data_IF_552247044126
#
_entry.id   IF_552247044126
#
_cell.length_a   1.000
_cell.length_b   1.000
_cell.length_c   1.000
_cell.angle_alpha   90.00
_cell.angle_beta   90.00
_cell.angle_gamma   90.00
#
_symmetry.space_group_name_H-M   'P 1'
#
loop_
_entity.id
_entity.type
_entity.pdbx_description
1 polymer ?
#
# COMPACT_ATOMS: atom_id res chain seq x y z
N UNK A 1 20.37 8.87 -6.34
CA UNK A 1 19.78 10.67 -6.50
C UNK A 1 18.10 10.08 -6.46
N UNK A 2 17.44 10.87 -5.47
CA UNK A 2 16.01 11.02 -5.56
C UNK A 2 15.39 12.14 -6.04
N UNK A 3 14.14 12.14 -6.02
CA UNK A 3 12.91 12.94 -6.92
C UNK A 3 13.17 14.17 -6.80
N UNK A 4 14.11 14.28 -5.39
CA UNK A 4 14.19 15.94 -4.21
C UNK A 4 15.51 16.84 -5.09
N UNK A 5 16.36 16.17 -5.58
CA UNK A 5 17.29 17.12 -6.29
C UNK A 5 16.82 17.39 -7.66
N UNK A 6 15.95 17.10 -8.01
CA UNK A 6 14.83 17.63 -9.22
C UNK A 6 14.12 18.58 -9.03
N UNK A 7 13.41 18.72 -7.94
CA UNK A 7 12.41 19.69 -7.40
C UNK A 7 12.02 21.16 -7.86
N UNK A 8 13.56 21.91 -8.32
CA UNK A 8 12.81 22.71 -8.91
C UNK A 8 12.40 23.05 -10.24
N UNK A 9 12.92 22.17 -11.34
CA UNK A 9 12.40 21.71 -12.04
C UNK A 9 10.37 21.14 -12.55
N UNK A 10 10.07 20.76 -11.35
CA UNK A 10 8.69 20.35 -11.36
C UNK A 10 7.67 21.42 -10.85
N UNK A 11 6.62 20.98 -11.49
CA UNK A 11 5.32 21.97 -10.53
C UNK A 11 5.25 21.26 -9.00
N UNK A 12 4.86 22.02 -8.19
CA UNK A 12 5.05 22.32 -6.58
C UNK A 12 3.66 20.59 -6.28
N UNK A 13 2.31 20.88 -7.48
CA UNK A 13 1.31 19.87 -7.29
C UNK A 13 1.82 18.48 -7.28
N UNK A 14 3.31 18.32 -8.44
CA UNK A 14 3.61 16.82 -8.71
C UNK A 14 4.67 16.48 -7.85
N UNK A 15 5.45 17.25 -7.29
CA UNK A 15 6.39 17.04 -5.93
C UNK A 15 5.10 16.60 -4.89
N UNK A 16 4.50 17.37 -4.80
CA UNK A 16 3.22 17.23 -3.45
C UNK A 16 2.91 15.81 -4.00
N UNK A 17 1.90 15.96 -4.68
CA UNK A 17 1.57 14.24 -5.04
C UNK A 17 1.88 12.93 -5.20
N UNK A 18 3.12 13.31 -5.55
CA UNK A 18 4.20 11.94 -5.67
C UNK A 18 4.90 11.80 -4.08
N UNK A 19 4.77 12.59 -2.91
CA UNK A 19 5.37 12.48 -1.77
C UNK A 19 4.98 12.44 -0.54
N UNK A 20 3.69 12.56 -0.64
CA UNK A 20 2.59 12.99 -0.02
C UNK A 20 2.22 11.18 0.41
N UNK A 21 1.60 11.16 1.66
CA UNK A 21 1.42 9.79 2.36
C UNK A 21 -0.48 9.64 2.90
N UNK A 22 -0.62 9.34 1.69
CA UNK A 22 -2.34 9.27 1.28
C UNK A 22 -3.08 8.46 2.63
N UNK A 23 -4.35 8.36 2.52
CA UNK A 23 -4.98 7.26 3.41
C UNK A 23 -4.49 7.83 5.14
N UNK A 24 -3.66 8.72 5.71
CA UNK A 24 -2.95 9.22 6.48
C UNK A 24 -4.71 9.97 7.44
N UNK A 25 -4.86 9.73 8.65
CA UNK A 25 -5.98 10.39 9.28
C UNK A 25 -5.63 11.88 9.06
N UNK A 26 -6.81 12.62 8.95
CA UNK A 26 -6.45 13.89 8.69
C UNK A 26 -6.63 14.64 10.74
N UNK A 27 -5.64 15.43 10.59
CA UNK A 27 -5.25 16.29 12.17
C UNK A 27 -6.74 17.06 12.62
N UNK A 28 -7.26 17.93 11.66
CA UNK A 28 -8.19 18.46 12.05
C UNK A 28 -9.91 17.70 12.02
N UNK A 29 -9.93 16.64 11.26
CA UNK A 29 -10.93 15.80 11.82
C UNK A 29 -10.25 14.41 12.81
N UNK A 30 -10.06 14.78 13.14
CA UNK A 30 -9.47 13.09 13.89
C UNK A 30 -10.57 12.01 14.51
N UNK A 31 -11.44 12.72 15.26
CA UNK A 31 -12.48 12.25 15.71
C UNK A 31 -13.60 11.76 14.29
N UNK A 32 -13.71 12.05 13.40
CA UNK A 32 -14.15 12.01 12.32
C UNK A 32 -14.40 10.47 11.71
N UNK A 33 -15.38 9.92 11.29
CA UNK A 33 -15.68 8.67 10.94
C UNK A 33 -15.29 9.23 9.12
N UNK A 34 -14.34 8.50 8.51
CA UNK A 34 -14.02 8.57 6.99
C UNK A 34 -13.14 9.89 7.09
N UNK A 35 -12.30 10.02 8.12
CA UNK A 35 -11.28 10.84 7.89
C UNK A 35 -10.05 11.28 6.99
N UNK A 36 -9.70 9.80 6.56
CA UNK A 36 -8.35 9.29 5.79
C UNK A 36 -8.49 10.48 5.21
N UNK A 37 -7.47 10.93 4.69
CA UNK A 37 -6.60 12.26 3.33
C UNK A 37 -6.76 11.27 2.08
N UNK A 38 -7.73 10.82 1.17
CA UNK A 38 -8.02 10.09 0.19
C UNK A 38 -8.24 11.21 -1.00
N UNK A 39 -8.05 12.22 -1.21
CA UNK A 39 -8.13 13.62 -2.32
C UNK A 39 -7.24 14.17 -2.12
N UNK A 40 -6.54 14.50 -3.15
CA UNK A 40 -5.55 15.40 -3.02
C UNK A 40 -5.55 16.82 -3.36
N UNK A 41 -6.03 17.97 -3.45
CA UNK A 41 -6.00 19.34 -4.01
C UNK A 41 -4.75 19.77 -4.59
N UNK A 42 -4.95 19.77 -6.03
CA UNK A 42 -3.88 20.64 -7.05
C UNK A 42 -3.77 21.94 -6.89
N UNK A 43 -4.36 22.74 -5.95
CA UNK A 43 -4.32 23.93 -5.59
C UNK A 43 -3.46 24.20 -4.44
N UNK A 44 -3.77 23.88 -3.67
CA UNK A 44 -3.25 23.50 -2.35
C UNK A 44 -1.97 22.59 -2.40
N UNK A 45 -1.45 21.69 -3.03
CA UNK A 45 -0.54 20.84 -2.90
C UNK A 45 -0.33 19.78 -2.14
N UNK A 46 -1.88 19.59 -1.30
CA UNK A 46 -1.69 18.95 -0.31
C UNK A 46 -2.90 17.58 -0.10
N UNK A 47 -2.19 16.75 0.33
CA UNK A 47 -3.70 15.19 0.94
C UNK A 47 -4.60 15.90 1.95
N UNK A 48 -6.22 16.06 1.20
CA UNK A 48 -7.41 16.26 2.26
C UNK A 48 -8.19 15.21 2.32
N UNK A 49 -9.21 15.32 3.79
CA UNK A 49 -10.13 14.37 3.75
C UNK A 49 -11.50 14.75 3.29
N UNK A 50 -12.57 13.61 2.86
CA UNK A 50 -14.05 14.45 2.48
C UNK A 50 -14.59 15.73 3.16
N UNK A 51 -13.89 15.66 4.56
CA UNK A 51 -14.41 16.94 5.20
C UNK A 51 -14.32 18.11 5.43
N UNK A 52 -12.59 18.57 4.56
CA UNK A 52 -12.23 19.25 3.80
C UNK A 52 -12.36 20.06 2.96
N UNK A 53 -13.23 19.00 1.94
CA UNK A 53 -13.85 19.81 0.92
C UNK A 53 -14.90 20.86 1.23
N UNK A 54 -15.33 21.59 1.86
CA UNK A 54 -15.90 22.65 1.80
C UNK A 54 -15.24 24.28 1.63
N UNK A 55 -13.52 24.18 2.42
CA UNK A 55 -12.52 25.44 1.70
C UNK A 55 -12.14 25.10 0.28
N UNK A 56 -12.15 23.99 -0.39
CA UNK A 56 -11.68 23.14 -1.67
C UNK A 56 -12.95 23.18 -2.55
N UNK A 57 -14.26 23.97 -2.95
CA UNK A 57 -15.07 24.18 -3.52
C UNK A 57 -14.71 23.99 -5.11
N UNK A 58 -14.07 24.95 -4.68
CA UNK A 58 -13.20 25.65 -6.44
C UNK A 58 -12.41 25.19 -6.87
N UNK A 59 -11.59 24.16 -5.79
CA UNK A 59 -10.56 23.76 -6.54
C UNK A 59 -10.33 22.53 -7.09
N UNK A 60 -9.07 21.89 -8.17
CA UNK A 60 -9.09 21.29 -8.69
C UNK A 60 -8.50 20.03 -8.18
N UNK A 61 -9.42 18.99 -7.79
CA UNK A 61 -9.55 17.37 -6.80
C UNK A 61 -9.32 16.48 -7.76
N UNK A 62 -8.36 15.75 -7.32
CA UNK A 62 -7.75 14.38 -7.41
C UNK A 62 -8.26 13.55 -6.97
N UNK A 63 -8.98 12.50 -7.00
CA UNK A 63 -9.41 11.01 -6.06
C UNK A 63 -8.27 10.29 -6.15
N UNK A 64 -7.79 10.17 -4.56
CA UNK A 64 -6.70 9.46 -4.90
C UNK A 64 -6.98 7.79 -4.67
N UNK A 65 -6.75 6.73 -4.98
CA UNK A 65 -7.80 5.39 -4.30
C UNK A 65 -6.31 4.32 -3.99
N UNK A 66 -6.72 3.15 -3.56
CA UNK A 66 -5.57 2.34 -3.20
C UNK A 66 -6.15 0.85 -4.19
N UNK A 67 -4.87 0.25 -4.38
CA UNK A 67 -4.91 -0.92 -5.22
C UNK A 67 -3.56 -1.63 -4.98
N UNK A 68 -3.85 -2.71 -3.95
CA UNK A 68 -2.64 -3.64 -3.62
C UNK A 68 -1.96 -3.06 -2.63
N UNK A 69 -2.59 -2.29 -1.46
CA UNK A 69 -1.81 -1.33 -0.88
C UNK A 69 -1.44 -0.06 -1.38
N UNK A 70 -1.05 -0.03 -2.53
CA UNK A 70 -0.60 1.30 -3.15
C UNK A 70 -1.41 2.29 -3.70
N UNK A 71 -0.86 3.63 -3.59
CA UNK A 71 -1.49 4.67 -4.30
C UNK A 71 -1.99 5.02 -5.65
N UNK A 72 -2.89 4.58 -6.28
CA UNK A 72 -3.08 4.67 -7.50
C UNK A 72 -4.26 5.75 -8.04
N UNK A 73 -4.13 6.53 -9.50
CA UNK A 73 -5.10 7.56 -9.46
C UNK A 73 -5.83 6.47 -11.22
N UNK A 74 -6.83 7.06 -11.73
CA UNK A 74 -7.76 6.48 -12.55
C UNK A 74 -6.32 6.97 -13.70
N UNK A 75 -6.74 6.02 -14.84
CA UNK A 75 -5.81 6.75 -15.90
C UNK A 75 -6.17 8.13 -16.70
N UNK A 76 -8.01 8.10 -16.66
CA UNK A 76 -8.43 9.45 -17.24
C UNK A 76 -8.60 10.50 -16.26
N UNK A 77 -8.14 10.32 -15.42
CA UNK A 77 -7.52 11.49 -14.51
C UNK A 77 -6.05 11.79 -14.55
N UNK A 78 -5.82 10.89 -14.24
CA UNK A 78 -4.04 10.96 -15.06
C UNK A 78 -3.60 11.77 -16.17
N UNK A 79 -4.09 11.71 -17.32
CA UNK A 79 -4.35 11.66 -18.34
C UNK A 79 -4.30 13.41 -18.44
N UNK A 80 -5.50 13.90 -17.90
CA UNK A 80 -5.87 15.07 -17.54
C UNK A 80 -4.59 16.05 -17.14
N UNK A 81 -3.50 15.61 -16.33
CA UNK A 81 -2.24 16.22 -15.98
C UNK A 81 -1.41 15.91 -16.60
N UNK A 82 -1.30 15.02 -17.28
CA UNK A 82 0.37 14.14 -17.90
C UNK A 82 0.32 12.92 -18.54
N UNK A 83 1.19 13.09 -19.28
CA UNK A 83 0.85 12.24 -20.65
C UNK A 83 1.72 10.76 -19.64
N UNK A 84 0.85 9.86 -19.71
CA UNK A 84 0.63 8.31 -19.40
C UNK A 84 0.78 6.93 -20.35
N UNK A 85 1.43 8.31 -21.32
CA UNK A 85 1.62 7.06 -22.32
C UNK A 85 3.26 5.78 -21.92
N UNK A 86 3.25 4.88 -22.17
CA UNK A 86 4.15 3.63 -21.70
C UNK A 86 4.16 3.62 -20.19
N UNK A 87 2.82 4.23 -19.32
CA UNK A 87 3.28 4.16 -17.94
C UNK A 87 1.70 2.88 -18.15
N UNK A 88 2.46 1.56 -17.30
CA UNK A 88 1.32 0.25 -17.68
C UNK A 88 0.14 0.27 -16.07
N UNK A 89 -0.66 0.42 -17.00
CA UNK A 89 -2.31 0.53 -16.52
C UNK A 89 -2.18 -0.84 -15.88
N UNK A 90 -3.23 -0.86 -14.67
CA UNK A 90 -4.47 -2.19 -14.16
C UNK A 90 -5.38 -1.55 -14.63
N UNK A 91 -6.40 -2.68 -14.52
CA UNK A 91 -7.83 -2.63 -14.51
C UNK A 91 -8.39 -3.56 -13.19
N UNK A 92 -8.92 -2.55 -12.48
CA UNK A 92 -9.71 -2.85 -11.42
C UNK A 92 -11.40 -1.92 -11.36
N UNK A 93 -12.30 -3.03 -11.00
CA UNK A 93 -13.65 -2.24 -10.87
C UNK A 93 -14.29 -1.99 -11.93
N UNK A 94 -13.31 -2.67 -13.65
CA UNK A 94 -14.40 -2.35 -14.65
C UNK A 94 -13.22 -0.58 -15.52
N UNK A 95 -12.58 -0.23 -14.35
CA UNK A 95 -12.02 0.92 -14.29
C UNK A 95 -10.19 0.80 -14.72
N UNK A 96 -9.45 1.83 -15.49
CA UNK A 96 -8.22 1.58 -15.79
C UNK A 96 -7.47 2.61 -14.54
N UNK A 97 -6.54 1.85 -13.99
CA UNK A 97 -5.52 3.11 -13.11
C UNK A 97 -4.34 2.32 -12.96
N UNK A 98 -3.69 3.80 -12.95
CA UNK A 98 -1.99 3.77 -12.38
C UNK A 98 -1.51 4.13 -11.02
N UNK A 99 0.18 3.06 -10.80
CA UNK A 99 0.44 3.18 -9.90
C UNK A 99 1.24 4.82 -10.07
N UNK A 100 1.00 5.71 -8.83
CA UNK A 100 1.94 7.02 -8.33
C UNK A 100 3.49 6.55 -8.10
N UNK A 101 3.44 5.69 -7.54
CA UNK A 101 5.44 5.57 -6.77
C UNK A 101 5.47 4.48 -7.52
N UNK A 102 6.82 3.80 -7.06
CA UNK A 102 7.41 3.02 -7.27
C UNK A 102 7.07 1.77 -6.43
N UNK A 103 6.54 0.08 -6.59
CA UNK A 103 6.19 -0.70 -5.58
C UNK A 103 7.37 -1.42 -5.34
N UNK A 104 7.65 -2.09 -3.75
CA UNK A 104 8.33 -3.01 -3.28
C UNK A 104 8.62 -4.02 -4.52
N UNK A 105 9.90 -4.49 -4.75
CA UNK A 105 9.50 -6.03 -5.48
C UNK A 105 9.96 -7.02 -4.70
N UNK A 106 9.17 -8.30 -4.78
CA UNK A 106 9.41 -9.23 -3.78
C UNK A 106 10.13 -10.12 -4.11
N UNK A 107 10.78 -10.40 -5.23
CA UNK A 107 11.50 -11.35 -6.08
C UNK A 107 12.68 -10.43 -7.30
N UNK A 108 13.54 -11.18 -7.50
CA UNK A 108 14.37 -10.55 -8.26
C UNK A 108 13.79 -10.53 -9.87
N UNK A 109 13.94 -9.79 -10.79
CA UNK A 109 13.64 -9.99 -12.26
C UNK A 109 14.02 -11.20 -12.34
N UNK A 110 12.93 -12.73 -12.99
CA UNK A 110 13.44 -13.52 -13.39
C UNK A 110 13.90 -13.08 -14.98
N UNK A 111 14.99 -12.97 -15.56
CA UNK A 111 15.24 -12.17 -16.90
C UNK A 111 14.42 -12.82 -18.02
N UNK A 112 14.94 -11.87 -19.22
CA UNK A 112 14.10 -12.12 -20.78
C UNK A 112 12.70 -11.32 -20.95
N UNK A 113 12.29 -10.38 -19.53
CA UNK A 113 10.90 -9.59 -19.94
C UNK A 113 11.40 -7.75 -20.28
N UNK A 114 10.23 -7.72 -20.65
CA UNK A 114 10.12 -6.24 -20.46
C UNK A 114 10.37 -5.86 -19.14
N UNK A 115 11.09 -4.95 -18.74
CA UNK A 115 10.90 -4.20 -17.39
C UNK A 115 11.00 -2.78 -17.54
N UNK A 116 10.85 -1.87 -16.56
CA UNK A 116 10.74 -0.61 -15.99
C UNK A 116 12.20 0.13 -16.37
N UNK A 117 11.91 0.59 -17.19
CA UNK A 117 13.60 1.49 -17.02
C UNK A 117 14.09 2.01 -15.93
N UNK A 118 13.41 1.80 -14.66
CA UNK A 118 14.06 3.10 -13.61
C UNK A 118 14.18 1.86 -12.03
N UNK A 119 13.83 1.30 -12.45
CA UNK A 119 13.33 0.20 -11.41
C UNK A 119 13.67 -1.28 -11.77
N UNK A 120 13.54 -1.64 -12.91
CA UNK A 120 13.55 -3.02 -13.53
C UNK A 120 12.50 -4.23 -13.05
N UNK A 121 11.59 -3.19 -12.80
CA UNK A 121 10.06 -4.60 -12.19
C UNK A 121 9.64 -4.75 -13.23
N UNK A 122 9.23 -6.26 -14.08
CA UNK A 122 8.65 -6.97 -14.89
C UNK A 122 7.94 -5.61 -15.23
N UNK A 123 7.48 -6.03 -16.43
CA UNK A 123 6.13 -5.00 -16.85
C UNK A 123 5.51 -5.73 -18.17
N UNK A 124 4.05 -5.52 -18.60
CA UNK A 124 3.28 -5.88 -19.85
C UNK A 124 4.12 -5.23 -21.02
N UNK A 125 4.30 -6.02 -22.52
CA UNK A 125 4.68 -5.18 -23.52
C UNK A 125 3.11 -4.18 -23.79
N UNK A 126 3.04 -2.97 -24.11
CA UNK A 126 4.18 -1.98 -24.79
C UNK A 126 4.87 -1.11 -23.56
N UNK A 127 4.83 -1.52 -22.19
CA UNK A 127 5.13 -0.87 -21.43
C UNK A 127 6.24 -0.55 -21.00
N UNK A 128 7.10 0.94 -20.96
CA UNK A 128 8.40 0.95 -20.25
C UNK A 128 8.77 1.89 -19.05
N UNK A 129 7.09 2.05 -18.23
CA UNK A 129 7.79 2.51 -16.86
C UNK A 129 6.66 1.95 -15.98
N UNK A 130 6.85 1.25 -14.59
CA UNK A 130 5.92 0.79 -14.03
C UNK A 130 4.56 1.85 -13.23
N UNK A 131 5.25 2.82 -13.25
CA UNK A 131 4.32 3.81 -12.06
C UNK A 131 4.94 5.37 -12.92
N UNK A 132 3.72 6.62 -12.22
CA UNK A 132 4.08 8.05 -12.99
C UNK A 132 5.69 8.45 -12.38
N UNK A 133 6.15 8.02 -10.82
CA UNK A 133 7.26 8.51 -10.72
C UNK A 133 8.38 8.16 -11.30
N UNK A 134 8.41 6.98 -11.72
CA UNK A 134 9.13 6.18 -12.84
C UNK A 134 9.72 7.50 -14.64
N UNK A 135 8.33 7.17 -14.59
CA UNK A 135 8.27 7.99 -15.63
C UNK A 135 9.07 9.49 -15.62
N UNK A 136 8.88 10.12 -14.60
CA UNK A 136 8.80 11.37 -14.43
C UNK A 136 10.39 11.92 -13.98
N UNK A 137 10.70 10.68 -13.48
CA UNK A 137 12.34 10.26 -12.81
C UNK A 137 13.23 10.11 -14.01
N UNK A 138 12.53 9.56 -15.20
CA UNK A 138 13.30 9.07 -16.43
C UNK A 138 13.33 10.23 -17.21
N UNK A 139 12.12 10.95 -17.60
CA UNK A 139 12.31 12.38 -17.77
C UNK A 139 13.80 13.35 -17.41
N UNK A 140 13.41 13.33 -16.18
CA UNK A 140 14.15 14.69 -15.66
C UNK A 140 15.48 14.76 -15.76
N UNK A 141 15.82 13.47 -16.09
CA UNK A 141 17.27 12.01 -15.90
C UNK A 141 17.92 12.26 -17.30
N UNK A 142 17.17 12.25 -18.47
CA UNK A 142 16.80 12.33 -19.60
C UNK A 142 17.06 13.58 -20.35
N UNK A 143 16.11 14.31 -20.19
CA UNK A 143 15.74 15.81 -21.10
C UNK A 143 16.03 16.68 -20.05
N UNK A 144 15.58 16.57 -18.53
CA UNK A 144 15.74 17.85 -17.80
C UNK A 144 14.50 18.39 -17.31
N UNK A 145 13.30 18.74 -18.37
CA UNK A 145 12.57 19.35 -18.32
C UNK A 145 11.13 18.45 -18.45
N UNK A 146 9.96 19.19 -18.06
CA UNK A 146 9.03 18.03 -17.85
C UNK A 146 7.91 18.86 -18.99
N UNK A 147 8.04 19.99 -19.17
CA UNK A 147 7.31 20.70 -19.81
C UNK A 147 6.67 20.09 -21.00
N UNK A 148 6.84 19.27 -21.66
CA UNK A 148 5.68 18.54 -22.94
C UNK A 148 4.91 17.79 -22.58
N UNK A 149 5.34 17.10 -20.91
CA UNK A 149 4.56 15.97 -20.55
C UNK A 149 3.77 16.21 -19.46
N UNK A 150 3.45 17.59 -19.29
CA UNK A 150 2.43 18.12 -18.22
C UNK A 150 1.69 18.78 -18.98
N UNK A 151 -0.04 18.59 -18.30
CA UNK A 151 -0.93 19.26 -19.35
C UNK A 151 -1.76 20.50 -18.25
N UNK A 152 -1.66 21.46 -19.16
CA UNK A 152 -2.73 22.55 -18.04
C UNK A 152 -4.41 22.38 -17.51
N UNK A 153 -4.29 21.39 -16.68
CA UNK A 153 -5.88 21.28 -16.25
C UNK A 153 -6.24 22.04 -15.63
N UNK A 154 -7.58 23.15 -16.22
CA UNK A 154 -8.08 23.92 -15.79
C UNK A 154 -9.63 23.50 -14.50
N UNK A 155 -10.21 22.16 -15.10
CA UNK A 155 -11.40 21.68 -14.39
C UNK A 155 -10.69 20.18 -13.43
N UNK A 156 -11.11 19.74 -12.77
CA UNK A 156 -10.99 18.42 -11.85
C UNK A 156 -12.20 18.43 -10.43
N UNK A 157 -13.19 18.01 -10.86
CA UNK A 157 -13.64 17.84 -9.66
C UNK A 157 -13.96 16.34 -9.06
N UNK A 158 -14.09 15.69 -7.88
CA UNK A 158 -14.50 14.86 -7.28
C UNK A 158 -15.74 14.25 -7.95
N UNK A 159 -15.90 12.72 -8.30
CA UNK A 159 -17.32 12.27 -8.77
C UNK A 159 -18.28 12.50 -7.54
N UNK A 160 -19.50 12.75 -7.77
CA UNK A 160 -20.93 13.54 -7.35
C UNK A 160 -20.82 12.09 -6.04
N UNK A 161 -20.87 12.34 -5.15
CA UNK A 161 -21.21 10.97 -4.06
C UNK A 161 -22.49 10.40 -4.03
N UNK A 162 -22.96 9.46 -5.36
CA UNK A 162 -23.95 8.87 -5.35
C UNK A 162 -24.27 8.29 -6.80
N UNK A 163 -23.49 8.16 -7.70
CA UNK A 163 -23.60 7.43 -8.98
C UNK A 163 -22.36 6.12 -8.94
N UNK A 164 -21.05 5.92 -8.38
CA UNK A 164 -20.63 5.18 -9.03
C UNK A 164 -19.62 4.43 -7.22
N UNK A 165 -20.50 4.27 -6.62
CA UNK A 165 -20.00 3.19 -5.56
C UNK A 165 -19.59 2.18 -5.84
N UNK A 166 -18.79 1.77 -6.83
CA UNK A 166 -17.95 0.32 -6.74
C UNK A 166 -16.80 0.62 -5.52
N UNK A 167 -17.46 0.53 -4.55
CA UNK A 167 -16.70 0.00 -3.39
C UNK A 167 -15.49 -0.81 -3.80
N UNK A 168 -14.28 0.22 -3.71
CA UNK A 168 -13.04 -1.14 -3.16
C UNK A 168 -13.60 -1.43 -2.18
N UNK A 169 -13.38 -2.44 -1.54
CA UNK A 169 -13.72 -3.00 -0.08
C UNK A 169 -12.69 -2.74 0.42
N UNK A 170 -12.97 -1.75 2.00
CA UNK A 170 -12.50 -1.77 3.03
C UNK A 170 -11.90 -3.11 3.15
N UNK A 171 -11.31 -3.89 3.37
CA UNK A 171 -10.66 -5.08 3.76
C UNK A 171 -10.83 -5.56 5.78
N UNK A 172 -12.33 -5.39 5.85
CA UNK A 172 -12.56 -5.89 6.84
C UNK A 172 -13.50 -7.43 6.56
N UNK A 173 -12.70 -8.04 6.87
CA UNK A 173 -13.15 -9.50 7.90
C UNK A 173 -12.00 -10.68 7.03
N UNK A 174 -11.21 -10.49 8.08
CA UNK A 174 -10.57 -11.66 8.73
C UNK A 174 -11.17 -12.02 10.19
N UNK A 175 -12.21 -12.20 10.35
CA UNK A 175 -12.22 -13.35 11.76
C UNK A 175 -13.11 -14.55 11.14
N UNK A 176 -12.57 -15.44 11.37
CA UNK A 176 -13.04 -17.15 11.24
C UNK A 176 -14.16 -17.03 11.92
N UNK A 177 -15.40 -17.75 11.00
CA UNK A 177 -17.02 -18.22 11.44
C UNK A 177 -16.37 -19.38 12.64
N UNK A 178 -16.69 -18.81 13.70
CA UNK A 178 -16.74 -19.59 15.29
C UNK A 178 -18.20 -20.03 15.68
N UNK A 179 -18.67 -21.47 14.76
CA UNK A 179 -19.22 -22.72 15.46
C UNK A 179 -20.62 -21.99 15.95
N UNK A 180 -21.52 -22.78 15.08
CA UNK A 180 -23.74 -22.45 15.02
C UNK A 180 -23.45 -23.21 15.94
N UNK A 181 -23.94 -22.97 17.64
CA UNK A 181 -24.59 -24.31 18.05
C UNK A 181 -25.64 -24.16 18.89
N UNK A 182 -26.14 -24.77 17.87
CA UNK A 182 -28.09 -24.99 18.21
C UNK A 182 -28.18 -25.34 19.86
N UNK A 183 -28.52 -25.29 20.96
CA UNK A 183 -29.50 -25.88 21.58
C UNK A 183 -30.74 -25.04 22.87
N UNK A 184 -31.52 -25.44 22.53
CA UNK A 184 -32.97 -24.73 22.79
C UNK A 184 -33.86 -25.69 24.15
N UNK A 185 -34.51 -24.22 24.46
CA UNK A 185 -35.57 -24.32 25.40
C UNK A 185 -34.96 -24.44 26.94
N UNK A 186 -35.91 -24.42 28.14
CA UNK A 186 -36.97 -23.71 28.34
C UNK A 186 -37.54 -23.13 29.69
N UNK A 187 -37.92 -22.31 30.59
CA UNK A 187 -39.17 -22.47 31.64
C UNK A 187 -38.80 -21.09 32.21
N UNK A 188 -39.53 -20.72 32.85
CA UNK A 188 -39.95 -19.59 34.26
C UNK A 188 -39.96 -18.20 34.04
N UNK A 189 -41.33 -17.83 34.17
CA UNK A 189 -41.70 -16.13 34.63
C UNK A 189 -41.80 -16.24 35.62
N UNK A 190 -41.43 -14.85 36.36
CA UNK A 190 -41.91 -13.97 37.28
C UNK A 190 -41.59 -12.44 37.65
N UNK A 191 -42.45 -11.40 37.55
CA UNK A 191 -41.86 -10.29 37.55
C UNK A 191 -41.48 -9.43 38.89
N UNK A 192 -40.87 -8.21 38.11
CA UNK A 192 -41.00 -6.92 39.19
C UNK A 192 -40.36 -6.99 40.53
N UNK A 193 -39.54 -5.74 40.45
CA UNK A 193 -39.22 -4.90 41.85
C UNK A 193 -37.69 -4.74 42.57
N UNK A 194 -37.11 -4.01 42.51
CA UNK A 194 -36.29 -3.50 43.60
C UNK A 194 -34.84 -3.39 44.04
N UNK A 195 -34.70 -2.71 44.28
CA UNK A 195 -33.33 -1.47 44.54
C UNK A 195 -32.15 -2.33 46.12
N UNK A 196 -31.19 -2.17 45.36
CA UNK A 196 -30.40 -1.62 46.50
C UNK A 196 -28.71 -1.98 47.09
N UNK A 197 -27.41 -1.39 46.89
CA UNK A 197 -26.15 -1.32 47.22
C UNK A 197 -25.61 -2.33 48.41
N UNK A 198 -25.18 -3.11 48.12
CA UNK A 198 -23.91 -3.45 49.10
C UNK A 198 -22.06 -3.71 48.83
N UNK A 199 -21.37 -2.95 48.87
CA UNK A 199 -20.08 -3.38 48.37
C UNK A 199 -19.47 -4.36 48.66
N UNK A 200 -18.62 -5.09 48.04
CA UNK A 200 -17.69 -5.68 49.43
C UNK A 200 -16.37 -5.58 48.14
N UNK A 201 -15.32 -5.24 49.07
CA UNK A 201 -13.58 -4.78 48.72
C UNK A 201 -13.18 -6.31 49.18
N UNK A 202 -12.31 -7.10 48.54
CA UNK A 202 -11.62 -7.96 49.13
C UNK A 202 -10.33 -8.02 48.29
N UNK A 203 -9.03 -7.71 49.21
CA UNK A 203 -7.69 -7.99 48.60
C UNK A 203 -7.00 -9.11 48.74
N UNK A 204 -5.63 -9.46 48.32
CA UNK A 204 -4.87 -10.13 48.59
C UNK A 204 -5.04 -11.57 47.24
N UNK A 205 -3.95 -12.35 46.88
CA UNK A 205 -2.38 -12.16 46.92
C UNK A 205 -2.01 -12.74 45.70
N UNK A 206 -0.53 -12.28 45.87
CA UNK A 206 0.45 -12.65 44.75
C UNK A 206 1.21 -13.82 45.05
N UNK A 207 0.82 -14.08 43.31
CA UNK A 207 2.00 -15.88 43.21
C UNK A 207 2.44 -15.49 42.00
N UNK A 208 3.96 -14.88 41.80
CA UNK A 208 4.74 -15.25 41.00
C UNK A 208 4.75 -16.87 40.23
N UNK A 209 4.71 -16.92 38.65
CA UNK A 209 5.73 -17.54 38.16
C UNK A 209 6.32 -17.10 36.47
N UNK A 210 7.59 -17.04 36.81
CA UNK A 210 8.94 -16.29 36.30
C UNK A 210 9.04 -17.42 35.31
N UNK A 211 9.12 -17.89 34.08
CA UNK A 211 10.12 -18.09 32.90
C UNK A 211 10.45 -17.07 31.61
N UNK A 212 12.08 -16.54 32.51
CA UNK A 212 12.89 -16.31 32.23
C UNK A 212 13.65 -17.48 30.67
N UNK A 213 14.08 -17.12 29.74
CA UNK A 213 15.07 -17.55 28.63
C UNK A 213 14.99 -17.38 27.48
N UNK A 214 15.97 -16.63 26.38
CA UNK A 214 17.57 -16.16 26.44
C UNK A 214 17.08 -15.25 24.81
N UNK A 215 17.16 -14.29 24.97
CA UNK A 215 17.71 -13.43 23.30
C UNK A 215 19.03 -13.89 23.47
N UNK A 216 19.07 -14.23 21.91
CA UNK A 216 20.65 -14.85 21.63
C UNK A 216 20.72 -13.46 20.14
N UNK A 217 21.31 -11.97 20.90
CA UNK A 217 21.95 -11.20 19.68
C UNK A 217 23.55 -12.08 18.92
N UNK A 218 23.89 -11.46 18.34
CA UNK A 218 25.27 -11.91 17.76
C UNK A 218 25.64 -10.64 17.13
N UNK A 219 26.80 -10.23 17.84
CA UNK A 219 27.77 -8.84 17.24
C UNK A 219 28.47 -9.26 16.20
N UNK A 220 28.97 -7.94 15.41
CA UNK A 220 30.01 -7.53 14.59
C UNK A 220 31.44 -7.34 14.96
N UNK A 221 32.28 -7.57 14.06
CA UNK A 221 33.55 -7.27 13.33
C UNK A 221 34.62 -8.38 14.07
N UNK A 222 35.60 -8.88 13.81
CA UNK A 222 36.34 -8.67 12.54
C UNK A 222 36.98 -9.63 12.09
N UNK A 223 38.57 -9.51 10.71
CA UNK A 223 38.36 -9.28 9.72
C UNK A 223 39.56 -10.25 8.57
N UNK A 224 39.52 -10.25 7.47
CA UNK A 224 40.94 -9.94 6.65
C UNK A 224 41.57 -11.71 5.99
N UNK A 225 41.58 -11.04 4.51
CA UNK A 225 42.30 -12.16 3.47
C UNK A 225 42.51 -13.17 3.21
N UNK A 226 42.68 -13.66 2.01
CA UNK A 226 43.22 -13.39 0.42
C UNK A 226 43.05 -15.16 -0.41
N UNK A 227 43.23 -14.94 -1.83
CA UNK A 227 42.84 -16.05 -2.61
C UNK A 227 43.78 -16.85 -3.04
N UNK A 228 42.83 -18.33 -3.99
CA UNK A 228 43.71 -19.24 -4.08
C UNK A 228 42.86 -19.55 -5.71
N UNK A 229 43.37 -19.66 -6.66
CA UNK A 229 43.18 -20.04 -8.03
C UNK A 229 43.32 -21.10 -7.94
N UNK A 230 42.36 -22.21 -9.25
CA UNK A 230 42.56 -23.48 -9.51
C UNK A 230 41.28 -24.22 -9.78
N UNK A 231 41.13 -24.94 -11.12
CA UNK A 231 41.22 -25.86 -11.95
C UNK A 231 39.42 -26.34 -11.81
N UNK A 232 39.34 -26.90 -13.14
CA UNK A 232 38.30 -27.57 -13.42
C UNK A 232 38.05 -29.33 -13.37
N UNK A 233 36.74 -29.63 -13.12
CA UNK A 233 36.66 -31.22 -13.69
C UNK A 233 34.75 -31.32 -13.55
N UNK A 234 34.46 -31.88 -14.67
CA UNK A 234 33.00 -31.55 -14.89
C UNK A 234 32.47 -33.18 -14.38
N UNK A 235 30.94 -33.14 -14.58
CA UNK A 235 30.25 -34.52 -14.58
C UNK A 235 29.57 -34.90 -13.47
N UNK A 236 28.45 -34.76 -13.08
CA UNK A 236 27.31 -35.82 -12.94
C UNK A 236 25.93 -35.65 -12.45
N UNK A 237 25.10 -35.65 -12.92
CA UNK A 237 23.49 -35.78 -12.62
C UNK A 237 22.73 -36.98 -11.73
N UNK A 238 23.05 -36.56 -10.88
CA UNK A 238 21.97 -37.52 -9.76
C UNK A 238 20.93 -37.29 -9.30
N UNK A 239 20.09 -38.01 -10.42
CA UNK A 239 18.32 -38.49 -9.96
C UNK A 239 18.17 -38.63 -8.38
N UNK A 240 17.20 -38.15 -7.85
CA UNK A 240 16.77 -38.91 -6.70
C UNK A 240 15.42 -39.81 -6.76
N UNK A 241 16.04 -40.76 -6.03
CA UNK A 241 15.40 -42.00 -6.26
C UNK A 241 14.04 -41.78 -5.06
N UNK A 242 12.46 -42.47 -5.12
CA UNK A 242 11.55 -42.13 -4.47
C UNK A 242 11.77 -42.70 -2.89
N UNK A 243 11.02 -41.61 -2.03
CA UNK A 243 11.26 -42.41 -0.68
C UNK A 243 10.25 -43.34 -0.73
N UNK A 244 10.84 -44.63 0.31
CA UNK A 244 9.46 -45.69 0.83
C UNK A 244 9.47 -45.62 1.83
N UNK A 245 8.04 -45.32 2.20
CA UNK A 245 7.42 -45.17 3.50
C UNK A 245 7.81 -46.27 4.33
N UNK A 246 7.65 -46.84 6.13
CA UNK A 246 7.87 -47.16 6.96
C UNK A 246 6.53 -47.85 6.89
N UNK A 247 6.25 -49.02 7.44
CA UNK A 247 5.05 -49.98 7.95
C UNK A 247 4.61 -49.43 8.96
N UNK A 248 3.61 -49.18 9.48
CA UNK A 248 2.73 -48.78 10.72
C UNK A 248 2.58 -50.31 11.83
N UNK A 249 2.60 -49.95 13.12
CA UNK A 249 2.15 -50.54 13.83
C UNK A 249 1.59 -49.53 14.51
#
# INVERSE_FOLDING_TARGET
>A
MNMLDYAQNLPQWLVALLTEKFFNACIIHEDAKKNEKNVFCLDCCEGICPHCLSPHRSHRLLQIRRYVYHDVIRLGDANKLLDCAFVQSYTTNSAKVVFLNQRPQTRASRGSGNCCIICDRGLQDPFLFCSVSCKVQHILKTEGKLTKYIYRCEYMTLPEPGLDDGQMTPDTILEPIGSVRTESGSSGAAEEVGCRTVGCTATTEIVRKKRSTLSAFRSVFRPGCGPGSGISVSMMNRRKGTPQRSPLY
#
